data_IF_082907039966
#
_entry.id   IF_082907039966
#
_cell.length_a   1.000
_cell.length_b   1.000
_cell.length_c   1.000
_cell.angle_alpha   90.00
_cell.angle_beta   90.00
_cell.angle_gamma   90.00
#
_symmetry.space_group_name_H-M   'P 1'
#
loop_
_entity.id
_entity.type
_entity.pdbx_description
1 polymer ?
#
# COMPACT_ATOMS: atom_id res chain seq x y z
N UNK A 1 20.77 -17.50 1.08
CA UNK A 1 19.95 -17.34 0.24
C UNK A 1 19.94 -16.25 -0.68
N UNK A 2 20.31 -16.82 -2.06
CA UNK A 2 20.12 -15.97 -3.15
C UNK A 2 18.44 -15.56 -2.87
N UNK A 3 17.96 -14.30 -2.87
CA UNK A 3 16.30 -13.43 -2.71
C UNK A 3 16.83 -13.47 -4.63
N UNK A 4 15.84 -14.35 -5.12
CA UNK A 4 15.37 -13.83 -7.08
C UNK A 4 14.44 -13.11 -6.64
N UNK A 5 14.44 -12.29 -6.86
CA UNK A 5 13.47 -11.34 -7.49
C UNK A 5 12.92 -12.08 -8.30
N UNK A 6 11.54 -12.08 -8.11
CA UNK A 6 10.64 -12.03 -8.66
C UNK A 6 9.52 -11.17 -9.60
N UNK A 7 10.41 -11.65 -11.00
CA UNK A 7 9.84 -10.49 -11.80
C UNK A 7 8.38 -10.89 -12.25
N UNK A 8 7.77 -9.82 -12.46
CA UNK A 8 5.93 -10.08 -12.83
C UNK A 8 6.12 -10.45 -14.35
N UNK A 9 5.69 -10.79 -14.78
CA UNK A 9 5.18 -10.85 -16.23
C UNK A 9 5.18 -9.57 -16.85
N UNK A 10 5.36 -9.19 -18.14
CA UNK A 10 5.49 -7.61 -18.44
C UNK A 10 4.17 -7.07 -18.63
N UNK A 11 3.02 -8.05 -19.03
CA UNK A 11 1.63 -7.53 -18.78
C UNK A 11 0.89 -7.63 -17.70
N UNK A 12 1.21 -8.06 -16.64
CA UNK A 12 1.58 -7.73 -15.20
C UNK A 12 2.19 -6.46 -14.15
N UNK A 13 3.17 -5.93 -14.90
CA UNK A 13 4.33 -5.49 -14.38
C UNK A 13 2.91 -3.93 -13.83
N UNK A 14 2.08 -3.46 -14.40
CA UNK A 14 1.48 -2.56 -13.91
C UNK A 14 0.69 -2.97 -12.50
N UNK A 15 0.71 -4.04 -11.87
CA UNK A 15 0.59 -4.18 -10.55
C UNK A 15 1.47 -3.56 -9.49
N UNK A 16 2.69 -3.98 -10.14
CA UNK A 16 4.13 -3.66 -9.31
C UNK A 16 4.51 -2.12 -8.90
N UNK A 17 3.94 -1.58 -9.71
CA UNK A 17 3.60 0.30 -10.49
C UNK A 17 2.69 0.78 -9.15
N UNK A 18 1.42 -0.16 -9.05
CA UNK A 18 0.30 0.45 -8.18
C UNK A 18 1.15 0.20 -6.77
N UNK A 19 1.62 -1.46 -6.69
CA UNK A 19 1.65 -2.29 -5.28
C UNK A 19 2.73 -0.70 -4.55
N UNK A 20 3.70 -0.21 -5.27
CA UNK A 20 4.64 0.90 -4.71
C UNK A 20 3.67 1.94 -4.08
N UNK A 21 2.63 2.57 -4.59
CA UNK A 21 1.81 4.18 -4.26
C UNK A 21 0.78 3.51 -3.75
N UNK A 22 1.25 4.42 -2.45
CA UNK A 22 -0.25 4.09 -1.76
C UNK A 22 -1.67 4.36 -2.59
N UNK A 23 -2.07 5.44 -3.51
CA UNK A 23 -2.98 5.33 -3.53
C UNK A 23 -4.11 4.57 -3.95
N UNK A 24 -3.49 3.04 -4.30
CA UNK A 24 -4.22 1.79 -3.97
C UNK A 24 -5.37 1.73 -3.15
N UNK A 25 -4.80 2.00 -1.72
CA UNK A 25 -5.48 2.31 -0.82
C UNK A 25 -6.48 2.46 -0.46
N UNK A 26 -6.85 3.83 -1.28
CA UNK A 26 -8.45 4.41 -0.77
C UNK A 26 -8.74 4.48 -2.48
N UNK A 27 -8.19 3.73 -3.30
CA UNK A 27 -9.04 3.55 -4.65
C UNK A 27 -9.75 2.56 -4.54
N UNK A 28 -11.19 2.21 -4.50
CA UNK A 28 -11.78 0.96 -4.21
C UNK A 28 -11.39 0.12 -5.60
N UNK A 29 -11.37 0.83 -6.78
CA UNK A 29 -10.92 -0.41 -8.07
C UNK A 29 -9.75 -1.21 -8.11
N UNK A 30 -8.72 -0.26 -7.53
CA UNK A 30 -7.05 -0.50 -7.21
C UNK A 30 -6.86 -1.56 -6.00
N UNK A 31 -8.06 -1.58 -5.01
CA UNK A 31 -8.37 -2.39 -3.98
C UNK A 31 -8.95 -3.57 -4.14
N UNK A 32 -9.97 -3.64 -4.81
CA UNK A 32 -10.48 -4.69 -5.30
C UNK A 32 -10.05 -5.25 -6.86
N UNK A 33 -9.04 -4.66 -7.24
CA UNK A 33 -7.94 -5.31 -8.08
C UNK A 33 -7.20 -6.76 -7.44
N UNK A 34 -6.90 -6.19 -6.29
CA UNK A 34 -6.00 -7.20 -5.30
C UNK A 34 -6.51 -8.33 -4.66
N UNK A 35 -7.71 -7.87 -4.64
CA UNK A 35 -8.58 -8.73 -3.74
C UNK A 35 -8.79 -10.01 -5.07
N UNK A 36 -9.03 -9.46 -5.94
CA UNK A 36 -9.93 -10.28 -6.84
C UNK A 36 -9.05 -11.48 -7.76
N UNK A 37 -7.60 -11.35 -7.54
CA UNK A 37 -6.48 -12.16 -7.92
C UNK A 37 -6.17 -13.17 -7.34
N UNK A 38 -6.59 -13.10 -5.60
CA UNK A 38 -6.52 -14.20 -4.90
C UNK A 38 -7.02 -13.74 -3.34
N UNK A 39 -8.57 -13.13 -2.92
CA UNK A 39 -8.51 -12.77 -1.67
C UNK A 39 -8.10 -13.52 -0.50
N UNK A 40 -7.72 -14.68 -0.36
CA UNK A 40 -7.61 -15.51 0.77
C UNK A 40 -6.18 -15.00 1.25
N UNK A 41 -5.12 -15.10 -0.48
CA UNK A 41 -3.85 -15.01 -0.05
C UNK A 41 -3.49 -13.37 0.42
N UNK A 42 -4.81 -12.41 -0.46
CA UNK A 42 -4.85 -10.77 0.13
C UNK A 42 -5.08 -10.93 1.58
N UNK A 43 -6.03 -11.41 1.96
CA UNK A 43 -6.34 -11.49 3.39
C UNK A 43 -5.24 -12.19 4.46
N UNK A 44 -4.44 -13.33 4.31
CA UNK A 44 -3.05 -13.10 4.79
C UNK A 44 -1.98 -12.98 4.73
N UNK A 45 -1.90 -12.37 3.56
CA UNK A 45 -0.39 -10.53 3.06
C UNK A 45 -0.90 -9.63 4.56
N UNK A 46 -2.21 -9.90 4.84
CA UNK A 46 -2.76 -8.55 5.59
C UNK A 46 -2.71 -7.30 5.10
N UNK A 47 -3.35 -7.67 3.70
CA UNK A 47 -3.39 -6.45 2.83
C UNK A 47 -2.43 -5.80 2.49
N UNK A 48 -1.46 -6.33 2.18
CA UNK A 48 -0.01 -5.53 1.97
C UNK A 48 0.41 -6.09 0.20
N UNK A 49 0.53 -5.29 -0.77
CA UNK A 49 0.61 -5.89 -1.88
C UNK A 49 1.91 -6.07 -2.51
N UNK A 50 2.77 -5.21 -1.79
CA UNK A 50 3.97 -5.64 -2.26
C UNK A 50 4.66 -7.64 -1.65
N UNK A 51 4.21 -7.75 0.22
CA UNK A 51 4.10 -8.98 0.65
C UNK A 51 2.91 -10.20 -0.51
N UNK A 52 2.14 -9.83 -0.87
CA UNK A 52 1.32 -10.67 -1.60
C UNK A 52 1.35 -10.95 -3.04
N UNK A 53 2.07 -10.00 -3.88
CA UNK A 53 2.34 -10.04 -4.94
C UNK A 53 4.08 -11.30 -5.28
N UNK A 54 4.78 -10.91 -3.91
CA UNK A 54 5.80 -11.94 -3.68
C UNK A 54 5.13 -13.45 -3.81
N UNK A 55 4.01 -13.60 -2.96
CA UNK A 55 3.38 -14.61 -2.53
C UNK A 55 2.75 -15.47 -3.56
N UNK A 56 2.10 -14.89 -4.73
CA UNK A 56 1.53 -15.25 -6.00
C UNK A 56 2.50 -16.45 -6.35
N UNK A 57 1.52 -17.34 -6.90
CA UNK A 57 2.82 -18.34 -7.67
C UNK A 57 2.38 -18.13 -9.12
N UNK A 58 3.58 -19.12 -9.87
CA UNK A 58 3.88 -18.92 -11.11
C UNK A 58 2.89 -19.11 -11.83
N UNK A 59 2.01 -20.08 -11.60
CA UNK A 59 0.86 -20.83 -11.93
C UNK A 59 -0.24 -19.92 -12.34
N UNK A 60 -0.58 -18.96 -11.09
CA UNK A 60 -1.50 -18.14 -11.02
C UNK A 60 -1.16 -16.91 -11.31
N UNK A 61 0.24 -16.49 -11.86
CA UNK A 61 0.69 -15.41 -13.10
C UNK A 61 0.58 -15.82 -14.49
N UNK A 62 0.63 -17.26 -14.23
CA UNK A 62 0.49 -17.46 -15.95
C UNK A 62 -1.31 -17.70 -16.28
N UNK A 63 -2.07 -17.92 -15.01
CA UNK A 63 -3.62 -17.67 -15.79
C UNK A 63 -4.21 -16.34 -15.97
N UNK A 64 -3.72 -15.67 -15.04
CA UNK A 64 -4.17 -13.69 -14.72
C UNK A 64 -3.56 -13.31 -16.73
N UNK A 65 -2.22 -13.30 -16.84
CA UNK A 65 -1.79 -13.25 -18.27
C UNK A 65 -3.03 -13.16 -19.65
N UNK A 66 -3.60 -14.61 -19.46
CA UNK A 66 -4.70 -15.14 -20.26
C UNK A 66 -5.92 -14.59 -20.14
N UNK A 67 -6.03 -14.13 -18.54
CA UNK A 67 -8.03 -13.78 -18.22
C UNK A 67 -7.85 -12.26 -18.73
N UNK A 68 -8.95 -12.24 -20.19
CA UNK A 68 -9.11 -10.85 -20.43
C UNK A 68 -10.05 -9.64 -19.91
N UNK A 69 -10.52 -10.41 -18.86
CA UNK A 69 -10.96 -9.36 -17.89
C UNK A 69 -10.53 -9.63 -16.84
N UNK A 70 -9.64 -10.17 -16.55
CA UNK A 70 -8.70 -9.36 -15.21
C UNK A 70 -8.12 -8.17 -15.74
N UNK A 71 -7.33 -8.55 -17.14
CA UNK A 71 -6.37 -7.42 -18.24
C UNK A 71 -7.19 -6.50 -18.27
N UNK A 72 -8.45 -5.82 -18.52
CA UNK A 72 -8.84 -5.31 -19.00
C UNK A 72 -9.70 -4.60 -17.34
N UNK A 73 -9.80 -4.73 -16.60
CA UNK A 73 -9.85 -4.38 -15.20
C UNK A 73 -8.32 -3.41 -14.63
N UNK A 74 -7.27 -4.08 -14.97
CA UNK A 74 -5.81 -3.56 -14.62
C UNK A 74 -5.48 -2.62 -16.02
N UNK A 75 -5.71 -2.27 -16.75
CA UNK A 75 -5.47 -1.47 -17.51
C UNK A 75 -6.13 -0.74 -17.04
N UNK A 76 -7.55 -0.39 -16.98
CA UNK A 76 -8.37 0.59 -16.56
C UNK A 76 -8.15 1.24 -15.44
N UNK A 77 -7.76 0.19 -14.32
CA UNK A 77 -7.31 0.84 -13.18
C UNK A 77 -6.01 1.26 -13.43
N UNK A 78 -5.20 0.76 -13.86
CA UNK A 78 -3.56 1.98 -14.55
C UNK A 78 -3.85 3.14 -15.29
N UNK A 79 -4.54 2.89 -15.61
CA UNK A 79 -4.81 4.32 -16.82
C UNK A 79 -5.22 5.55 -15.99
N UNK A 80 -6.39 5.23 -14.66
CA UNK A 80 -6.95 5.89 -14.17
C UNK A 80 -5.89 6.79 -13.01
N UNK A 81 -4.53 5.48 -12.55
CA UNK A 81 -3.72 5.85 -11.56
C UNK A 81 -2.33 6.71 -12.78
N UNK A 82 -2.68 6.48 -13.70
CA UNK A 82 -1.55 7.57 -14.76
C UNK A 82 -1.85 8.66 -15.00
N UNK A 83 -3.41 8.71 -15.37
CA UNK A 83 -4.13 10.25 -15.19
C UNK A 83 -4.06 11.18 -13.80
N UNK A 84 -4.14 10.17 -12.77
CA UNK A 84 -3.64 10.71 -11.62
C UNK A 84 -2.66 11.50 -11.61
N UNK A 85 -1.82 10.59 -11.45
CA UNK A 85 -0.28 11.08 -11.33
C UNK A 85 0.22 11.85 -12.26
N UNK A 86 -0.36 12.35 -13.53
CA UNK A 86 0.11 13.33 -14.33
C UNK A 86 -0.79 14.86 -14.16
N UNK A 87 -1.54 14.34 -13.33
CA UNK A 87 -2.01 16.23 -12.71
C UNK A 87 -0.71 16.46 -11.98
N UNK A 88 -1.18 17.90 -12.24
CA UNK A 88 -0.02 19.08 -11.80
C UNK A 88 -1.28 19.75 -10.57
N UNK A 89 -0.38 20.82 -9.39
CA UNK A 89 -1.52 21.60 -8.71
C UNK A 89 -1.04 22.67 -9.80
N UNK A 90 -2.23 23.36 -9.56
CA UNK A 90 -2.34 24.67 -9.46
C UNK A 90 -0.99 25.51 -8.96
N UNK A 91 -0.36 26.39 -10.27
CA UNK A 91 0.85 27.05 -9.55
C UNK A 91 0.55 27.85 -8.58
N UNK A 92 -0.41 28.55 -8.21
CA UNK A 92 -0.76 30.14 -7.62
C UNK A 92 -1.15 29.55 -5.92
N UNK A 93 -1.81 27.88 -6.36
CA UNK A 93 -1.52 27.45 -4.85
C UNK A 93 -0.11 27.35 -3.90
N UNK A 94 -0.02 28.20 -2.57
CA UNK A 94 1.16 27.82 -1.88
C UNK A 94 1.16 26.38 -2.00
N UNK A 95 2.95 26.40 -1.78
CA UNK A 95 3.45 25.30 -0.95
C UNK A 95 3.24 25.18 0.05
N UNK A 96 2.82 23.80 0.47
CA UNK A 96 2.54 23.56 1.69
C UNK A 96 3.10 21.98 2.32
N UNK A 97 4.21 22.18 3.51
CA UNK A 97 4.94 20.93 4.78
C UNK A 97 3.85 20.87 5.77
N UNK A 98 3.28 19.76 5.58
CA UNK A 98 3.00 19.11 6.79
C UNK A 98 3.66 18.08 7.64
N UNK A 99 4.20 18.66 9.03
CA UNK A 99 4.65 17.54 9.87
C UNK A 99 3.57 17.16 11.29
N UNK A 100 4.09 15.79 10.84
CA UNK A 100 3.20 15.05 11.69
C UNK A 100 4.20 13.82 12.39
N UNK A 101 3.88 13.43 13.78
CA UNK A 101 4.94 11.78 14.34
C UNK A 101 4.50 10.90 13.50
N UNK A 102 3.25 10.71 13.27
CA UNK A 102 2.47 10.30 12.72
C UNK A 102 1.60 10.03 11.63
N UNK A 103 1.44 9.10 10.82
CA UNK A 103 -0.13 9.25 9.96
C UNK A 103 -0.24 7.42 9.62
N UNK A 104 -1.51 7.58 9.72
CA UNK A 104 -2.34 6.35 9.20
C UNK A 104 -3.15 6.09 7.79
N UNK A 105 -1.76 5.88 7.35
CA UNK A 105 -2.40 6.00 5.79
C UNK A 105 -2.62 4.23 5.60
N UNK A 106 -2.59 3.42 5.70
CA UNK A 106 -2.45 1.85 5.71
C UNK A 106 -2.00 1.47 6.62
N UNK A 107 -2.86 0.06 7.17
CA UNK A 107 -2.20 -1.00 8.45
C UNK A 107 -1.42 -1.74 7.89
N UNK A 108 -0.57 -1.92 6.89
CA UNK A 108 0.45 -2.40 6.73
C UNK A 108 1.79 -1.22 6.96
N UNK A 109 1.38 -0.06 7.13
CA UNK A 109 2.61 0.81 7.85
C UNK A 109 2.13 1.37 9.05
N UNK A 110 2.75 0.42 10.03
CA UNK A 110 2.85 0.95 11.52
C UNK A 110 3.34 2.16 12.42
N UNK A 111 3.05 2.82 11.58
CA UNK A 111 3.81 4.27 11.76
C UNK A 111 2.66 4.96 12.55
N UNK A 112 1.77 5.02 13.02
CA UNK A 112 0.63 5.25 13.67
C UNK A 112 0.13 4.54 14.98
N UNK A 113 -0.64 5.25 15.56
CA UNK A 113 -1.40 4.42 16.81
C UNK A 113 -2.86 5.86 17.06
N UNK A 114 -4.06 5.31 16.86
CA UNK A 114 -5.26 5.99 17.24
C UNK A 114 -5.20 7.40 16.08
N UNK A 115 -6.52 8.08 16.93
CA UNK A 115 -7.18 9.26 15.95
C UNK A 115 -6.10 10.20 15.56
N UNK A 116 -5.18 10.57 15.87
CA UNK A 116 -4.17 11.39 15.43
C UNK A 116 -3.79 11.46 14.24
N UNK A 117 -3.34 9.57 14.11
CA UNK A 117 -2.63 9.49 12.65
C UNK A 117 -3.41 9.16 11.77
N UNK A 118 -5.03 8.62 11.95
CA UNK A 118 -5.88 8.76 11.41
C UNK A 118 -6.31 10.00 10.69
N UNK A 119 -6.47 11.24 11.58
CA UNK A 119 -7.17 11.90 10.80
C UNK A 119 -5.95 12.77 9.78
N UNK A 120 -4.38 12.36 10.10
CA UNK A 120 -3.17 13.04 9.09
C UNK A 120 -3.60 12.12 8.43
N UNK A 121 -3.66 11.14 8.38
CA UNK A 121 -3.40 10.24 6.86
C UNK A 121 -4.80 10.78 5.97
N UNK A 122 -6.24 10.62 6.78
CA UNK A 122 -7.11 10.76 5.90
C UNK A 122 -7.06 12.48 5.59
N UNK A 123 -6.34 13.29 6.11
CA UNK A 123 -6.21 14.96 5.49
C UNK A 123 -5.55 14.71 4.46
N UNK A 124 -3.97 13.85 4.38
CA UNK A 124 -3.10 13.02 3.14
C UNK A 124 -3.97 12.76 2.09
N UNK A 125 -4.26 11.77 1.85
CA UNK A 125 -5.34 10.97 1.13
C UNK A 125 -6.78 12.23 0.88
N UNK A 126 -7.09 13.42 0.92
CA UNK A 126 -8.21 14.30 0.92
C UNK A 126 -6.97 15.59 -0.10
N UNK A 127 -6.21 15.74 0.37
CA UNK A 127 -4.88 16.74 -0.19
C UNK A 127 -4.57 16.56 -1.62
N UNK A 128 -4.11 14.90 -1.55
CA UNK A 128 -3.93 14.08 -2.89
C UNK A 128 -4.66 14.11 -4.04
N UNK A 129 -5.81 13.74 -3.47
CA UNK A 129 -7.18 13.61 -4.69
C UNK A 129 -7.77 15.32 -5.16
N UNK A 130 -7.45 16.29 -4.09
CA UNK A 130 -7.27 17.77 -4.49
C UNK A 130 -6.45 18.55 -5.32
N UNK A 131 -5.56 17.23 -5.17
CA UNK A 131 -3.78 18.22 -6.66
C UNK A 131 -3.42 18.66 -5.26
N UNK A 132 -3.53 19.44 -3.87
CA UNK A 132 -2.84 20.13 -3.32
C UNK A 132 -1.09 20.12 -3.34
N UNK A 133 -0.59 20.91 -3.05
CA UNK A 133 0.83 21.36 -3.44
C UNK A 133 1.19 21.10 -2.32
N UNK A 134 1.22 19.79 -1.09
CA UNK A 134 1.29 19.46 -0.09
C UNK A 134 2.44 18.23 -0.04
N UNK A 135 3.77 18.64 0.57
CA UNK A 135 4.51 16.82 1.58
C UNK A 135 3.99 16.87 2.72
N UNK A 136 3.91 15.60 3.12
CA UNK A 136 4.53 15.33 4.39
C UNK A 136 5.52 15.05 4.97
N UNK A 137 6.12 15.10 6.06
CA UNK A 137 7.22 14.96 6.92
C UNK A 137 6.64 14.22 8.33
N UNK A 138 7.44 12.90 8.08
CA UNK A 138 7.29 12.06 9.50
C UNK A 138 8.26 11.10 10.04
N UNK A 139 8.10 10.46 11.00
CA UNK A 139 9.47 9.28 11.20
C UNK A 139 8.97 8.20 10.85
N UNK A 140 9.42 7.25 10.41
CA UNK A 140 9.58 6.01 9.77
C UNK A 140 10.13 5.41 10.75
N UNK A 141 9.21 4.69 11.57
CA UNK A 141 9.66 4.29 12.88
C UNK A 141 9.91 2.63 12.47
N UNK A 142 11.15 2.35 13.51
CA UNK A 142 11.82 0.89 12.85
C UNK A 142 10.58 -0.57 13.54
N UNK A 143 10.18 0.17 14.98
CA UNK A 143 9.40 -0.47 15.31
C UNK A 143 8.36 0.65 15.55
N UNK A 144 7.10 -0.36 14.62
CA UNK A 144 5.97 0.14 15.00
C UNK A 144 4.81 -0.28 15.80
N UNK A 145 3.75 0.07 16.15
CA UNK A 145 3.01 -0.10 17.28
C UNK A 145 3.23 -1.62 17.70
N UNK A 146 3.27 -1.73 18.90
CA UNK A 146 2.97 -3.11 19.33
C UNK A 146 1.59 -4.32 19.40
N UNK A 147 2.19 -5.30 18.91
CA UNK A 147 0.86 -6.28 18.94
C UNK A 147 0.47 -6.70 20.19
N UNK A 148 -0.38 -6.82 20.29
CA UNK A 148 -0.91 -7.31 21.41
C UNK A 148 -1.36 -9.04 21.36
N UNK A 149 -0.68 -9.85 22.29
CA UNK A 149 -0.75 -11.88 22.51
C UNK A 149 -1.93 -12.01 23.46
N UNK A 150 -2.31 -12.76 23.48
CA UNK A 150 -2.87 -13.56 24.90
C UNK A 150 -1.88 -14.10 25.63
N UNK A 151 -1.08 -14.64 26.46
CA UNK A 151 -1.10 -15.69 26.60
C UNK A 151 -1.49 -17.14 27.14
N UNK A 152 -1.21 -18.23 27.65
CA UNK A 152 -2.18 -19.55 27.66
C UNK A 152 -2.60 -19.61 29.02
N UNK A 153 -2.69 -18.36 29.68
CA UNK A 153 -3.41 -18.09 31.12
C UNK A 153 -4.22 -16.81 31.53
N UNK A 154 -4.38 -15.91 30.06
CA UNK A 154 -5.34 -14.86 29.57
C UNK A 154 -4.77 -13.35 29.84
N UNK A 155 -2.79 -13.80 30.29
CA UNK A 155 -2.48 -12.28 30.18
C UNK A 155 -1.89 -11.43 29.00
N UNK A 156 -2.06 -10.32 28.99
CA UNK A 156 -1.62 -9.73 27.78
C UNK A 156 -0.29 -9.73 27.47
N UNK A 157 0.29 -9.79 26.06
CA UNK A 157 1.50 -9.77 26.11
C UNK A 157 1.73 -8.92 25.04
N UNK A 158 2.60 -7.51 25.18
CA UNK A 158 3.37 -7.04 24.03
C UNK A 158 4.24 -7.17 23.25
N UNK A 159 4.27 -7.27 22.34
CA UNK A 159 5.15 -7.55 21.14
C UNK A 159 5.99 -6.87 20.56
N UNK A 160 6.81 -6.24 20.25
CA UNK A 160 7.69 -5.05 19.36
C UNK A 160 8.30 -6.33 18.23
N UNK A 161 7.90 -5.96 16.60
CA UNK A 161 8.51 -6.54 15.70
C UNK A 161 8.91 -5.49 14.82
N UNK A 162 10.15 -5.55 14.08
CA UNK A 162 10.80 -4.78 13.50
C UNK A 162 10.23 -4.68 12.04
N UNK A 163 9.83 -3.84 11.69
CA UNK A 163 9.37 -3.32 10.39
C UNK A 163 10.27 -3.69 9.41
N UNK A 164 10.16 -4.77 8.41
CA UNK A 164 10.89 -5.24 7.30
C UNK A 164 10.86 -3.71 6.04
N UNK A 165 10.94 -2.75 5.92
CA UNK A 165 10.92 -1.72 4.71
C UNK A 165 11.05 -1.88 3.66
N UNK A 166 11.66 -3.39 3.06
CA UNK A 166 11.55 -3.65 1.52
C UNK A 166 10.33 -4.37 1.55
N UNK A 167 9.56 -4.85 2.02
CA UNK A 167 8.48 -5.86 2.13
C UNK A 167 7.03 -4.97 2.44
N UNK A 168 7.48 -3.29 2.41
CA UNK A 168 6.18 -2.52 2.71
C UNK A 168 6.06 -1.72 1.20
N UNK A 169 5.05 -0.93 1.02
CA UNK A 169 4.32 -0.40 0.05
C UNK A 169 4.87 1.26 0.15
N UNK A 170 6.45 1.41 0.01
CA UNK A 170 7.25 2.47 0.14
C UNK A 170 8.45 2.38 -0.72
N UNK A 171 9.02 3.50 -0.95
CA UNK A 171 10.16 3.62 -2.07
C UNK A 171 11.52 4.33 -1.30
N UNK A 172 12.49 3.46 -0.50
CA UNK A 172 13.72 4.22 -0.44
C UNK A 172 14.05 5.61 -1.01
#
# INVERSE_FOLDING_TARGET
RMMVEKNLPERLRPLEELAHNLWWCWNPGARDLFEEIDPDLWNRSERNPIAFLDLLTINRLKELERDESFLASLDAVYAQFKSYMSEKPDPATPKIAYFSMEYGLHASLKIYSGGLGILAGDYLKEASDKNVPMVAVGLLYRYGYFTQKLSAQGAQQATYEAQNFSKLPIQP
#
